data_IF_843942352855
#
_entry.id   IF_843942352855
#
_cell.length_a   1.000
_cell.length_b   1.000
_cell.length_c   1.000
_cell.angle_alpha   90.00
_cell.angle_beta   90.00
_cell.angle_gamma   90.00
#
_symmetry.space_group_name_H-M   'P 1'
#
loop_
_entity.id
_entity.type
_entity.pdbx_description
1 polymer ?
#
# COMPACT_ATOMS: atom_id res chain seq x y z
N UNK A 1 2.76 -29.40 14.12
CA UNK A 1 3.25 -28.85 14.21
C UNK A 1 4.33 -27.38 13.82
N UNK A 2 4.28 -26.57 12.48
CA UNK A 2 5.42 -25.78 11.62
C UNK A 2 5.88 -25.01 12.42
N UNK A 3 6.77 -25.36 13.65
CA UNK A 3 7.58 -24.19 14.38
C UNK A 3 7.65 -22.80 13.45
N UNK A 4 7.22 -21.67 13.54
CA UNK A 4 7.22 -20.54 12.96
C UNK A 4 8.50 -20.02 12.99
N UNK A 5 9.53 -20.26 11.94
CA UNK A 5 10.53 -19.56 12.06
C UNK A 5 10.95 -18.32 11.20
N UNK A 6 11.70 -17.44 12.22
CA UNK A 6 12.26 -16.37 11.67
C UNK A 6 13.92 -16.03 11.23
N UNK A 7 13.99 -15.32 10.48
CA UNK A 7 15.49 -15.00 10.58
C UNK A 7 15.39 -13.00 11.28
N UNK A 8 16.48 -13.42 12.18
CA UNK A 8 16.46 -12.02 12.88
C UNK A 8 17.76 -11.85 12.15
N UNK A 9 17.43 -10.20 12.36
CA UNK A 9 18.85 -9.12 11.96
C UNK A 9 19.05 -8.25 12.92
N UNK A 10 20.19 -8.48 13.64
CA UNK A 10 21.28 -7.61 14.74
C UNK A 10 21.82 -6.75 13.92
N UNK A 11 22.27 -5.43 13.98
CA UNK A 11 22.92 -4.55 13.72
C UNK A 11 23.29 -3.13 14.01
N UNK A 12 24.20 -3.05 13.89
CA UNK A 12 24.86 -1.33 14.44
C UNK A 12 25.25 -0.85 13.50
N UNK A 13 25.35 0.64 13.71
CA UNK A 13 25.82 1.43 12.10
C UNK A 13 26.05 2.66 12.45
N UNK A 14 27.03 3.34 12.29
CA UNK A 14 27.61 4.50 12.91
C UNK A 14 26.39 5.71 12.92
N UNK A 15 26.76 6.72 13.69
CA UNK A 15 25.81 7.49 14.32
C UNK A 15 25.61 8.76 13.45
N UNK A 16 26.16 9.35 12.41
CA UNK A 16 26.61 10.02 11.58
C UNK A 16 27.33 9.39 9.73
N UNK A 17 26.84 9.51 8.93
CA UNK A 17 25.94 10.86 8.33
C UNK A 17 24.28 9.86 8.81
N UNK A 18 23.54 10.82 9.63
CA UNK A 18 22.08 10.34 9.98
C UNK A 18 21.53 9.86 8.09
N UNK A 19 21.59 10.39 6.59
CA UNK A 19 20.89 9.49 5.87
C UNK A 19 21.14 8.19 5.46
N UNK A 20 22.64 7.82 5.66
CA UNK A 20 22.69 6.13 5.56
C UNK A 20 22.15 5.63 6.18
N UNK A 21 21.67 5.56 7.82
CA UNK A 21 20.34 5.08 8.67
C UNK A 21 19.37 4.92 7.91
N UNK A 22 18.56 6.11 7.81
CA UNK A 22 17.69 6.66 7.01
C UNK A 22 17.14 5.52 6.03
N UNK A 23 18.37 5.57 4.99
CA UNK A 23 18.02 4.98 3.61
C UNK A 23 18.07 3.29 4.13
N UNK A 24 18.98 2.78 4.73
CA UNK A 24 19.16 1.23 5.77
C UNK A 24 17.89 1.15 6.43
N UNK A 25 17.35 2.04 7.48
CA UNK A 25 15.91 2.02 7.93
C UNK A 25 14.90 1.59 6.84
N UNK A 26 14.71 2.18 5.86
CA UNK A 26 13.75 2.10 4.71
C UNK A 26 14.11 0.49 3.59
N UNK A 27 15.37 0.47 3.59
CA UNK A 27 15.58 -0.48 2.91
C UNK A 27 14.84 -1.96 3.99
N UNK A 28 14.93 -2.27 5.05
CA UNK A 28 14.43 -3.15 6.26
C UNK A 28 13.37 -2.93 6.26
N UNK A 29 12.58 -1.55 6.46
CA UNK A 29 10.64 -1.75 6.41
C UNK A 29 9.70 -2.38 5.29
N UNK A 30 10.82 -1.69 4.10
CA UNK A 30 10.77 -1.74 2.79
C UNK A 30 10.52 -3.55 2.15
N UNK A 31 11.17 -4.53 3.10
CA UNK A 31 10.67 -5.83 3.30
C UNK A 31 10.01 -6.69 3.84
N UNK A 32 9.09 -5.53 4.89
CA UNK A 32 8.21 -5.76 5.62
C UNK A 32 8.69 -6.21 7.14
N UNK A 33 9.76 -6.44 7.10
CA UNK A 33 10.53 -6.40 8.69
C UNK A 33 10.08 -5.85 9.75
N UNK A 34 9.74 -5.97 10.95
CA UNK A 34 9.91 -5.72 12.05
C UNK A 34 10.70 -5.24 13.01
N UNK A 35 10.51 -4.04 13.73
CA UNK A 35 11.59 -4.18 14.85
C UNK A 35 11.14 -4.57 15.79
N UNK A 36 12.00 -5.02 16.20
CA UNK A 36 11.69 -5.74 17.97
C UNK A 36 12.22 -4.83 19.03
N UNK A 37 13.77 -4.49 18.94
CA UNK A 37 14.24 -3.68 19.61
C UNK A 37 15.33 -2.62 18.19
N UNK A 38 15.84 -1.66 18.76
CA UNK A 38 16.36 -1.00 17.92
C UNK A 38 17.65 -1.69 17.51
N UNK A 39 18.47 -1.53 16.20
CA UNK A 39 19.21 -2.44 16.10
C UNK A 39 18.28 -3.80 15.57
N UNK A 40 17.52 -4.61 15.90
CA UNK A 40 16.83 -5.81 16.25
C UNK A 40 15.84 -6.08 15.46
N UNK A 41 16.11 -6.52 13.91
CA UNK A 41 14.50 -6.91 13.16
C UNK A 41 14.28 -8.57 12.81
N UNK A 42 13.24 -8.42 12.59
CA UNK A 42 12.80 -10.02 12.21
C UNK A 42 11.85 -9.86 10.17
N UNK A 43 12.22 -10.78 9.94
CA UNK A 43 11.22 -11.68 8.53
C UNK A 43 10.92 -12.41 9.09
N UNK A 44 9.60 -13.37 8.27
CA UNK A 44 9.70 -14.95 8.01
C UNK A 44 11.23 -15.26 7.66
N UNK A 45 10.78 -16.50 8.27
CA UNK A 45 12.10 -17.66 7.54
C UNK A 45 11.81 -17.61 5.77
N UNK A 46 12.17 -17.03 4.93
CA UNK A 46 12.35 -17.60 3.72
C UNK A 46 13.35 -17.49 2.68
N UNK A 47 13.68 -17.85 2.00
CA UNK A 47 15.17 -17.98 1.06
C UNK A 47 15.21 -16.45 0.28
N UNK A 48 14.03 -15.61 -0.10
CA UNK A 48 14.39 -14.30 -0.13
C UNK A 48 14.90 -13.59 0.60
N UNK A 49 14.28 -13.66 2.00
CA UNK A 49 14.61 -12.91 2.90
C UNK A 49 15.60 -13.16 2.92
N UNK A 50 16.49 -14.30 3.43
CA UNK A 50 17.68 -14.73 3.80
C UNK A 50 18.42 -13.95 2.87
N UNK A 51 18.30 -14.05 1.65
CA UNK A 51 19.00 -13.24 0.56
C UNK A 51 19.13 -11.68 0.41
N UNK A 52 18.02 -11.35 0.58
CA UNK A 52 17.74 -10.00 0.87
C UNK A 52 18.64 -9.18 2.24
N UNK A 53 18.56 -9.97 3.22
CA UNK A 53 19.50 -9.79 4.35
C UNK A 53 21.01 -9.54 4.77
N UNK A 54 21.22 -10.91 3.55
CA UNK A 54 22.52 -11.10 3.26
C UNK A 54 23.22 -9.64 1.98
N UNK A 55 22.41 -9.04 1.97
CA UNK A 55 22.63 -8.04 1.01
C UNK A 55 23.15 -6.88 1.89
N UNK A 56 21.87 -6.51 2.54
CA UNK A 56 21.34 -6.00 3.98
C UNK A 56 22.98 -5.94 4.52
N UNK A 57 23.04 -6.93 5.04
CA UNK A 57 24.63 -7.65 5.93
C UNK A 57 25.64 -6.36 5.10
N UNK A 58 26.26 -6.96 3.55
CA UNK A 58 26.94 -6.40 2.92
C UNK A 58 26.84 -4.65 2.91
N UNK A 59 25.53 -4.15 2.61
CA UNK A 59 25.42 -2.54 2.65
C UNK A 59 25.80 -2.30 4.34
N UNK A 60 25.70 -2.95 5.52
CA UNK A 60 25.99 -2.48 6.56
C UNK A 60 27.95 -2.64 7.03
N UNK A 61 28.31 -3.51 6.83
CA UNK A 61 29.77 -3.57 6.60
C UNK A 61 30.76 -2.60 5.36
N UNK A 62 29.84 -1.99 4.44
CA UNK A 62 30.43 -0.86 3.86
C UNK A 62 30.16 0.27 4.51
N UNK A 63 29.40 0.35 5.51
CA UNK A 63 29.41 1.57 6.22
C UNK A 63 30.13 1.50 7.34
N UNK A 64 30.84 0.79 7.50
CA UNK A 64 31.25 0.76 8.46
C UNK A 64 30.94 0.37 10.04
N UNK A 65 29.51 -0.74 9.84
CA UNK A 65 28.97 -1.15 10.72
C UNK A 65 29.05 -2.56 10.90
N UNK A 66 28.46 -3.40 11.33
CA UNK A 66 28.48 -4.94 12.01
C UNK A 66 27.08 -5.41 12.39
N UNK A 67 26.95 -6.54 11.56
CA UNK A 67 25.55 -7.28 11.33
C UNK A 67 25.88 -8.79 11.54
N UNK A 68 24.96 -9.09 12.40
CA UNK A 68 24.74 -10.42 12.54
C UNK A 68 23.12 -11.67 12.38
N UNK A 69 22.61 -12.47 11.27
CA UNK A 69 21.97 -12.99 10.77
C UNK A 69 22.15 -14.53 11.60
N UNK A 70 20.44 -14.47 12.18
CA UNK A 70 20.24 -15.86 12.93
C UNK A 70 18.71 -16.20 12.14
N UNK A 71 18.85 -17.70 12.00
CA UNK A 71 17.55 -18.02 12.17
C UNK A 71 17.26 -18.64 13.77
N UNK A 72 16.13 -17.92 14.02
CA UNK A 72 15.25 -18.24 15.10
C UNK A 72 13.72 -18.55 15.66
N UNK A 73 13.35 -19.20 16.38
CA UNK A 73 12.07 -19.91 16.23
C UNK A 73 11.70 -19.06 17.88
N UNK A 74 10.06 -19.15 18.09
CA UNK A 74 9.48 -18.99 19.27
C UNK A 74 10.01 -20.16 20.42
N UNK A 75 10.07 -19.36 21.47
CA UNK A 75 10.17 -20.63 23.07
C UNK A 75 9.49 -21.24 23.36
N UNK A 76 8.02 -20.65 22.72
CA UNK A 76 6.74 -20.91 22.87
C UNK A 76 5.45 -20.79 22.41
N UNK A 77 4.44 -20.90 22.27
CA UNK A 77 2.66 -20.35 21.26
C UNK A 77 2.99 -19.07 21.68
N UNK A 78 3.00 -19.01 23.32
CA UNK A 78 2.68 -17.20 23.77
C UNK A 78 4.01 -16.65 23.04
N UNK A 79 4.85 -16.89 23.04
CA UNK A 79 6.12 -15.97 22.58
C UNK A 79 5.69 -15.78 20.42
N UNK A 80 5.42 -16.78 19.91
CA UNK A 80 4.87 -16.72 18.57
C UNK A 80 4.08 -15.66 18.29
N UNK A 81 2.78 -16.27 19.70
CA UNK A 81 1.95 -14.76 18.99
C UNK A 81 2.12 -13.55 19.67
N UNK A 82 2.90 -13.11 20.29
CA UNK A 82 3.70 -11.82 20.57
C UNK A 82 4.52 -11.47 19.23
N UNK A 83 4.93 -12.49 18.87
CA UNK A 83 5.96 -12.13 17.24
C UNK A 83 4.98 -11.73 16.32
N UNK A 84 4.04 -12.60 16.34
CA UNK A 84 2.98 -12.55 14.93
C UNK A 84 2.10 -11.24 15.30
N UNK A 85 1.60 -11.32 16.38
CA UNK A 85 0.70 -9.83 16.80
C UNK A 85 1.42 -8.71 16.31
N UNK A 86 2.77 -8.38 16.41
CA UNK A 86 3.87 -7.33 16.37
C UNK A 86 3.37 -6.88 14.61
N UNK A 87 3.82 -8.25 14.00
CA UNK A 87 3.61 -7.92 12.42
C UNK A 87 2.33 -7.67 12.23
N UNK A 88 1.14 -8.03 12.75
CA UNK A 88 0.01 -7.90 11.83
C UNK A 88 -0.19 -6.17 12.76
N UNK A 89 -0.02 -5.32 13.74
CA UNK A 89 -0.04 -4.52 14.37
C UNK A 89 0.70 -3.54 13.07
N UNK A 90 1.99 -3.65 12.44
CA UNK A 90 2.68 -3.25 11.96
C UNK A 90 2.10 -2.86 10.34
N UNK A 91 1.71 -4.15 10.01
CA UNK A 91 0.80 -3.48 9.05
C UNK A 91 -0.84 -3.42 9.08
N UNK A 92 -1.26 -3.46 9.45
CA UNK A 92 -2.68 -2.73 9.95
C UNK A 92 -2.15 -1.32 10.13
N UNK A 93 -1.08 -0.48 10.36
CA UNK A 93 -1.22 0.72 10.17
C UNK A 93 -0.89 1.15 8.84
N UNK A 94 -0.16 0.67 7.88
CA UNK A 94 -0.60 0.25 6.48
C UNK A 94 -1.71 0.55 5.95
N UNK A 95 -2.52 -0.48 6.31
CA UNK A 95 -4.17 -0.67 6.20
C UNK A 95 -4.64 0.48 6.56
N UNK A 96 -4.80 1.48 7.80
CA UNK A 96 -5.23 2.34 8.17
C UNK A 96 -4.77 3.52 7.53
N UNK A 97 -3.76 3.77 6.79
CA UNK A 97 -3.58 5.08 6.21
C UNK A 97 -3.91 4.41 4.60
N UNK A 98 -4.10 3.94 4.11
CA UNK A 98 -4.99 3.29 3.00
C UNK A 98 -6.07 3.42 2.91
N UNK A 99 -6.99 2.99 3.96
CA UNK A 99 -8.31 3.14 4.13
C UNK A 99 -8.97 4.37 4.79
N UNK A 100 -7.67 5.82 4.95
CA UNK A 100 -7.63 6.78 5.10
C UNK A 100 -7.89 7.77 3.59
N UNK A 101 -6.93 7.45 2.67
CA UNK A 101 -6.53 7.66 1.13
C UNK A 101 -8.53 7.34 0.38
N UNK A 102 -8.56 5.94 0.82
CA UNK A 102 -9.93 4.93 0.58
C UNK A 102 -10.76 7.02 0.71
N UNK A 103 -11.16 7.08 1.87
CA UNK A 103 -12.15 8.28 2.22
C UNK A 103 -11.66 9.36 1.75
N UNK A 104 -10.93 9.86 1.20
CA UNK A 104 -10.39 11.09 0.59
C UNK A 104 -10.51 11.15 -1.18
N UNK A 105 -10.48 9.77 -1.79
CA UNK A 105 -10.95 9.45 -3.01
C UNK A 105 -12.28 9.84 -2.63
N UNK A 106 -13.13 8.88 -2.13
CA UNK A 106 -14.43 8.83 -2.10
C UNK A 106 -15.14 10.25 -2.23
N UNK A 107 -14.64 11.40 -1.27
CA UNK A 107 -15.05 12.67 -1.10
C UNK A 107 -14.85 13.49 -2.13
N UNK A 108 -13.78 13.04 -2.76
CA UNK A 108 -13.28 13.56 -4.32
C UNK A 108 -14.29 13.68 -5.46
N UNK A 109 -14.48 12.36 -5.89
CA UNK A 109 -15.35 11.89 -6.38
C UNK A 109 -17.13 12.52 -6.14
N UNK A 110 -17.11 12.37 -5.28
CA UNK A 110 -18.52 13.19 -4.24
C UNK A 110 -18.94 14.68 -4.53
N UNK A 111 -17.34 15.60 -4.44
CA UNK A 111 -17.66 16.89 -4.44
C UNK A 111 -17.48 16.89 -6.30
N UNK A 112 -17.08 16.29 -6.74
CA UNK A 112 -16.84 16.36 -8.78
C UNK A 112 -18.48 16.40 -9.53
N UNK A 113 -19.12 15.03 -8.51
CA UNK A 113 -20.44 14.74 -8.91
C UNK A 113 -20.91 15.84 -8.22
N UNK A 114 -21.38 16.08 -7.05
CA UNK A 114 -22.61 17.27 -6.53
C UNK A 114 -21.89 19.21 -7.45
N UNK A 115 -20.60 19.04 -7.89
CA UNK A 115 -20.23 20.37 -8.71
C UNK A 115 -20.82 19.98 -10.28
N UNK A 116 -21.60 18.86 -10.69
CA UNK A 116 -21.56 18.37 -12.35
C UNK A 116 -20.11 18.09 -13.19
N UNK A 117 -19.02 18.00 -12.21
CA UNK A 117 -18.33 17.89 -13.55
C UNK A 117 -17.79 16.78 -14.18
N UNK A 118 -19.00 16.91 -14.68
CA UNK A 118 -18.72 15.25 -15.67
C UNK A 118 -17.99 15.31 -17.05
N UNK A 119 -16.75 15.29 -16.76
CA UNK A 119 -16.14 15.46 -18.11
C UNK A 119 -14.54 14.02 -18.04
N UNK A 120 -14.39 14.14 -19.45
CA UNK A 120 -13.69 13.39 -19.74
C UNK A 120 -12.10 13.01 -19.21
N UNK A 121 -11.54 14.49 -18.89
CA UNK A 121 -10.46 14.33 -17.99
C UNK A 121 -10.62 14.57 -16.71
N UNK A 122 -11.88 14.83 -16.63
CA UNK A 122 -11.81 14.39 -14.78
C UNK A 122 -11.65 12.54 -14.11
N UNK A 123 -12.42 12.21 -15.46
CA UNK A 123 -12.55 10.46 -15.25
C UNK A 123 -11.26 9.69 -15.21
N UNK A 124 -10.49 10.38 -16.31
CA UNK A 124 -9.28 10.10 -16.85
C UNK A 124 -8.07 10.65 -15.23
N UNK A 125 -8.27 11.47 -14.51
CA UNK A 125 -7.75 11.82 -13.65
C UNK A 125 -7.86 10.43 -11.86
N UNK A 126 -8.80 10.58 -12.25
CA UNK A 126 -9.93 9.34 -11.17
C UNK A 126 -9.23 8.38 -11.29
N UNK A 127 -9.47 7.47 -12.74
CA UNK A 127 -8.76 6.51 -13.37
C UNK A 127 -7.39 6.70 -12.70
N UNK A 128 -6.29 7.35 -12.75
CA UNK A 128 -4.87 7.16 -12.65
C UNK A 128 -4.93 7.16 -10.44
N UNK A 129 -5.64 7.64 -9.74
CA UNK A 129 -5.68 7.84 -8.68
C UNK A 129 -6.27 6.54 -7.78
N UNK A 130 -7.09 6.13 -8.41
CA UNK A 130 -8.02 4.46 -8.36
C UNK A 130 -6.81 3.38 -8.67
N UNK A 131 -6.24 3.46 -9.23
CA UNK A 131 -4.96 2.65 -10.33
C UNK A 131 -4.02 2.89 -8.86
N UNK A 132 -3.48 3.85 -8.53
CA UNK A 132 -2.26 4.36 -7.34
C UNK A 132 -2.85 3.59 -6.17
N UNK A 133 -4.27 3.90 -5.54
CA UNK A 133 -4.82 2.87 -4.57
C UNK A 133 -4.59 1.35 -4.85
N UNK A 134 -5.40 0.59 -6.19
CA UNK A 134 -5.21 -0.58 -6.44
C UNK A 134 -3.72 -1.08 -6.09
N UNK A 135 -2.57 -0.05 -6.82
CA UNK A 135 -1.04 -0.77 -6.71
C UNK A 135 -0.75 -0.70 -5.42
N UNK A 136 -1.15 0.20 -4.57
CA UNK A 136 -0.95 0.83 -3.00
C UNK A 136 -0.90 -0.64 -2.30
N UNK A 137 -2.36 -1.09 -2.05
CA UNK A 137 -3.15 -1.97 -2.07
C UNK A 137 -2.09 -3.43 -1.91
N UNK A 138 -2.08 -3.44 -3.01
CA UNK A 138 -1.01 -4.77 -3.92
C UNK A 138 0.10 -4.60 -3.09
N UNK A 139 1.16 -3.63 -2.72
CA UNK A 139 2.11 -3.17 -1.97
C UNK A 139 2.05 -3.67 -0.82
N UNK A 140 0.62 -3.38 0.08
CA UNK A 140 0.89 -3.78 1.54
C UNK A 140 0.69 -5.21 1.64
N UNK A 141 -0.22 -5.87 0.67
CA UNK A 141 -0.39 -7.21 1.07
C UNK A 141 0.26 -8.10 0.64
N UNK A 142 1.47 -7.49 0.25
CA UNK A 142 2.63 -8.35 -0.57
C UNK A 142 3.42 -8.28 0.70
N UNK A 143 3.58 -7.68 1.87
CA UNK A 143 3.66 -7.55 2.74
C UNK A 143 3.23 -7.92 4.09
N UNK A 144 2.18 -8.24 4.41
CA UNK A 144 1.60 -8.69 5.08
C UNK A 144 1.31 -10.40 5.55
N UNK A 145 2.55 -11.29 5.82
CA UNK A 145 2.91 -12.35 6.15
C UNK A 145 2.01 -13.37 7.05
N UNK A 146 1.21 -12.70 7.95
CA UNK A 146 0.63 -13.22 8.48
C UNK A 146 -1.21 -12.80 8.82
N UNK A 147 -2.00 -12.25 7.88
CA UNK A 147 -3.23 -11.47 7.51
C UNK A 147 -3.08 -10.40 8.95
N UNK A 148 -3.53 -9.24 8.58
CA UNK A 148 -3.40 -8.51 9.66
C UNK A 148 -4.69 -8.39 9.48
N UNK A 149 -5.90 -7.88 10.56
CA UNK A 149 -7.11 -7.59 10.74
C UNK A 149 -7.51 -6.48 9.87
N UNK A 150 -6.97 -5.66 9.39
CA UNK A 150 -7.71 -4.69 8.79
C UNK A 150 -7.65 -5.05 6.93
N UNK A 151 -6.97 -6.10 6.61
CA UNK A 151 -6.52 -6.10 5.80
C UNK A 151 -7.92 -6.76 4.66
N UNK A 152 -8.93 -7.30 4.74
CA UNK A 152 -10.15 -7.80 4.62
C UNK A 152 -11.42 -6.17 4.55
N UNK A 153 -11.12 -5.17 5.34
CA UNK A 153 -11.83 -3.81 5.46
C UNK A 153 -11.57 -3.36 4.00
N UNK A 154 -10.11 -3.47 4.01
CA UNK A 154 -9.01 -2.25 2.84
C UNK A 154 -9.75 -2.65 1.56
N UNK A 155 -9.25 -4.48 1.49
CA UNK A 155 -10.12 -5.05 0.38
C UNK A 155 -11.34 -4.60 -0.55
N UNK A 156 -12.67 -4.58 0.78
CA UNK A 156 -13.78 -3.83 0.45
C UNK A 156 -13.69 -2.46 0.51
N UNK A 157 -13.31 -1.97 0.91
CA UNK A 157 -13.35 -0.12 0.40
C UNK A 157 -12.85 -0.22 -1.09
N UNK A 158 -11.63 -0.50 -1.00
CA UNK A 158 -11.15 -0.31 -2.42
C UNK A 158 -12.04 -0.87 -3.68
N UNK A 159 -13.05 -2.11 -3.27
CA UNK A 159 -14.07 -2.43 -4.43
C UNK A 159 -14.94 -1.45 -3.81
N UNK A 160 -15.93 -0.63 -2.93
CA UNK A 160 -15.94 0.45 -3.13
C UNK A 160 -16.01 1.84 -3.82
N UNK A 161 -14.88 1.59 -3.82
CA UNK A 161 -14.21 3.05 -4.80
C UNK A 161 -13.70 2.48 -5.94
N UNK A 162 -14.14 1.44 -6.32
CA UNK A 162 -13.53 1.03 -7.63
C UNK A 162 -15.01 1.23 -8.43
N UNK A 163 -16.45 0.66 -7.36
CA UNK A 163 -17.85 0.92 -8.04
C UNK A 163 -18.34 1.96 -8.03
N UNK A 164 -18.07 3.43 -6.89
CA UNK A 164 -18.31 4.54 -7.04
C UNK A 164 -17.42 5.37 -8.62
N UNK A 165 -16.39 4.65 -8.61
CA UNK A 165 -15.68 5.30 -10.20
C UNK A 165 -16.44 5.00 -11.49
N UNK A 166 -16.80 3.78 -11.13
CA UNK A 166 -17.51 2.99 -12.53
C UNK A 166 -19.04 3.96 -12.12
N UNK A 167 -19.93 4.54 -11.59
CA UNK A 167 -21.08 4.82 -11.30
C UNK A 167 -20.38 6.49 -12.04
N UNK A 168 -19.71 7.00 -11.26
CA UNK A 168 -19.29 8.58 -12.08
C UNK A 168 -18.58 8.46 -14.01
N UNK A 169 -18.64 7.24 -14.00
CA UNK A 169 -17.73 6.91 -15.69
C UNK A 169 -19.39 7.18 -16.19
N UNK A 170 -20.41 6.22 -15.56
CA UNK A 170 -21.41 6.26 -16.26
C UNK A 170 -22.08 7.79 -16.40
N UNK A 171 -21.91 8.43 -15.64
CA UNK A 171 -22.77 10.00 -15.88
C UNK A 171 -21.92 10.45 -16.65
N UNK A 172 -20.81 10.17 -16.62
CA UNK A 172 -20.00 11.14 -17.56
C UNK A 172 -19.87 11.08 -19.04
N UNK A 173 -20.32 9.77 -19.63
CA UNK A 173 -21.07 8.73 -20.99
C UNK A 173 -22.56 9.69 -21.20
N UNK A 174 -23.43 9.25 -20.12
CA UNK A 174 -24.45 10.38 -20.13
C UNK A 174 -24.19 11.35 -20.84
N UNK A 175 -24.10 12.58 -19.89
CA UNK A 175 -23.65 13.77 -20.05
C UNK A 175 -23.31 14.54 -21.68
N UNK A 176 -22.20 12.98 -22.05
CA UNK A 176 -21.55 13.79 -23.49
C UNK A 176 -22.75 13.20 -24.29
N UNK A 177 -23.08 12.14 -24.28
CA UNK A 177 -24.31 11.59 -24.81
C UNK A 177 -25.94 12.27 -25.03
N UNK A 178 -26.04 13.10 -23.99
CA UNK A 178 -27.28 14.44 -24.28
C UNK A 178 -26.81 15.55 -24.97
N UNK A 179 -25.32 15.97 -24.49
CA UNK A 179 -24.47 17.07 -25.32
C UNK A 179 -24.46 16.81 -26.94
N UNK A 180 -24.46 15.59 -27.45
CA UNK A 180 -24.35 15.40 -28.51
C UNK A 180 -25.61 15.78 -29.06
N UNK A 181 -26.56 14.68 -28.82
CA UNK A 181 -27.59 14.54 -29.08
C UNK A 181 -29.23 16.12 -29.14
N UNK A 182 -28.24 16.92 -28.14
CA UNK A 182 -28.76 18.30 -28.30
C UNK A 182 -28.06 19.27 -29.39
N UNK A 183 -27.32 19.15 -29.67
CA UNK A 183 -26.29 19.56 -30.87
C UNK A 183 -26.88 19.39 -31.97
N UNK A 184 -27.10 18.09 -32.27
CA UNK A 184 -27.59 17.60 -33.70
C UNK A 184 -28.76 17.73 -33.66
N UNK A 185 -29.71 17.91 -33.20
CA UNK A 185 -31.30 18.90 -33.12
C UNK A 185 -31.03 20.14 -33.60
N UNK A 186 -30.80 20.72 -32.67
CA UNK A 186 -30.39 22.14 -32.96
C UNK A 186 -29.96 22.76 -34.77
N UNK A 187 -28.65 21.98 -34.63
CA UNK A 187 -28.26 21.91 -36.34
C UNK A 187 -29.69 21.29 -37.12
N UNK A 188 -30.23 20.45 -37.03
CA UNK A 188 -30.94 19.89 -37.69
C UNK A 188 -32.27 21.39 -38.29
N UNK A 189 -32.67 22.01 -37.01
CA UNK A 189 -33.78 23.12 -37.05
C UNK A 189 -33.37 23.98 -37.61
N UNK A 190 -31.79 24.40 -37.81
CA UNK A 190 -31.68 25.39 -38.42
C UNK A 190 -31.58 25.46 -39.75
N UNK A 191 -31.80 24.33 -40.49
CA UNK A 191 -31.19 24.01 -41.63
C UNK A 191 -32.34 24.00 -42.06
N UNK A 192 -33.95 24.34 -41.87
CA UNK A 192 -34.94 24.21 -42.26
C UNK A 192 -35.84 25.41 -42.00
N UNK A 193 -34.62 26.44 -41.78
CA UNK A 193 -35.49 28.12 -41.41
C UNK A 193 -34.70 28.69 -42.47
#
# INVERSE_FOLDING_TARGET
MSDASWLLLTYKVPSDPATKRVALWRKIKGMGAIYIQNGVCLLPKTDEHLRRFKILENDIVEMGGEAVILQTAAADGSQQEKVTARFKADRDEHYHEFLERCGDFEKEIAKETAARKFSYAELEENDADLKKLQDWLEKIAKLDFYGAPLAVEAQERLRACEALLDTFAKQVFEAHEETRSNVSKSADEKKWR
#
